data_IF_961369912487
#
_entry.id   IF_961369912487
#
_cell.length_a   1.000
_cell.length_b   1.000
_cell.length_c   1.000
_cell.angle_alpha   90.00
_cell.angle_beta   90.00
_cell.angle_gamma   90.00
#
_symmetry.space_group_name_H-M   'P 1'
#
loop_
_entity.id
_entity.type
_entity.pdbx_description
1 polymer ?
#
# COMPACT_ATOMS: atom_id res chain seq x y z
N UNK A 1 -32.47 46.37 35.07
CA UNK A 1 -33.28 45.35 33.81
C UNK A 1 -32.74 46.85 33.03
N UNK A 2 -32.09 46.95 31.56
CA UNK A 2 -32.38 46.48 30.17
C UNK A 2 -30.80 46.03 29.66
N UNK A 3 -29.97 44.65 30.04
CA UNK A 3 -29.45 44.25 29.04
C UNK A 3 -29.57 43.86 27.71
N UNK A 4 -29.61 44.71 26.75
CA UNK A 4 -30.04 44.90 25.95
C UNK A 4 -29.57 45.77 24.38
N UNK A 5 -27.88 45.96 24.66
CA UNK A 5 -27.52 46.75 23.67
C UNK A 5 -25.80 46.44 22.80
N UNK A 6 -26.10 44.67 23.22
CA UNK A 6 -24.78 44.03 22.62
C UNK A 6 -25.49 42.79 21.25
N UNK A 7 -26.50 43.13 20.80
CA UNK A 7 -27.23 41.99 19.73
C UNK A 7 -27.37 42.52 18.30
N UNK A 8 -26.29 43.53 17.96
CA UNK A 8 -26.32 44.23 16.27
C UNK A 8 -25.13 44.25 15.61
N UNK A 9 -24.00 43.56 16.17
CA UNK A 9 -23.23 43.97 15.45
C UNK A 9 -22.54 42.04 14.77
N UNK A 10 -23.23 41.33 14.92
CA UNK A 10 -22.75 39.58 14.90
C UNK A 10 -23.56 39.37 13.12
N UNK A 11 -23.70 40.09 12.88
CA UNK A 11 -24.74 39.91 11.38
C UNK A 11 -24.05 39.52 9.96
N UNK A 12 -22.61 40.24 9.78
CA UNK A 12 -21.61 40.24 8.97
C UNK A 12 -20.35 39.51 8.53
N UNK A 13 -20.50 38.10 8.99
CA UNK A 13 -19.88 36.96 8.57
C UNK A 13 -20.18 36.06 7.95
N UNK A 14 -20.90 36.10 7.28
CA UNK A 14 -21.91 34.72 6.50
C UNK A 14 -21.02 35.06 5.21
N UNK A 15 -20.41 35.87 4.52
CA UNK A 15 -20.02 35.64 2.85
C UNK A 15 -19.38 34.13 2.72
N UNK A 16 -20.27 33.08 2.89
CA UNK A 16 -19.78 31.67 2.41
C UNK A 16 -18.52 32.01 0.96
N UNK A 17 -17.39 31.16 1.60
CA UNK A 17 -16.78 30.79 0.55
C UNK A 17 -17.36 30.15 -0.26
N UNK A 18 -17.95 29.86 -1.60
CA UNK A 18 -18.24 28.67 -2.25
C UNK A 18 -16.77 28.57 -2.66
N UNK A 19 -16.42 27.79 -2.43
CA UNK A 19 -15.49 26.40 -3.27
C UNK A 19 -16.64 26.51 -4.37
N UNK A 20 -16.48 26.89 -5.55
CA UNK A 20 -16.45 26.39 -6.98
C UNK A 20 -15.28 25.66 -7.18
N UNK A 21 -15.10 24.37 -7.04
CA UNK A 21 -14.06 23.52 -7.20
C UNK A 21 -13.84 23.19 -8.20
N UNK A 22 -13.47 24.20 -9.23
CA UNK A 22 -13.45 23.69 -10.43
C UNK A 22 -11.72 22.96 -10.69
N UNK A 23 -11.71 22.56 -9.57
CA UNK A 23 -10.21 21.49 -9.92
C UNK A 23 -10.92 19.86 -10.04
N UNK A 24 -9.92 19.79 -10.95
CA UNK A 24 -10.23 18.00 -11.74
C UNK A 24 -9.85 16.85 -10.02
N UNK A 25 -11.40 16.62 -10.02
CA UNK A 25 -11.30 16.11 -8.61
C UNK A 25 -10.36 14.58 -8.91
N UNK A 26 -9.73 14.14 -7.81
CA UNK A 26 -8.33 13.26 -8.16
C UNK A 26 -9.72 11.71 -6.94
N UNK A 27 -9.63 10.80 -7.67
CA UNK A 27 -9.93 9.67 -6.49
C UNK A 27 -8.39 8.58 -6.66
N UNK A 28 -8.74 7.73 -5.25
CA UNK A 28 -7.54 7.28 -5.14
C UNK A 28 -7.90 5.36 -5.14
N UNK A 29 -7.16 4.32 -5.58
CA UNK A 29 -7.94 3.21 -5.20
C UNK A 29 -7.02 2.51 -4.78
N UNK A 30 -6.78 1.01 -4.91
CA UNK A 30 -6.10 -0.15 -4.37
C UNK A 30 -6.61 -1.25 -5.84
N UNK A 31 -5.08 -1.26 -6.52
CA UNK A 31 -5.19 -2.16 -7.46
C UNK A 31 -4.99 -3.81 -7.08
N UNK A 32 -5.44 -4.02 -7.33
CA UNK A 32 -4.53 -5.67 -6.64
C UNK A 32 -3.36 -6.17 -7.42
N UNK A 33 -2.43 -6.70 -6.37
CA UNK A 33 -1.18 -6.88 -6.44
C UNK A 33 -1.00 -8.59 -6.71
N UNK A 34 -0.91 -8.97 -8.41
CA UNK A 34 -0.59 -10.39 -8.92
C UNK A 34 0.33 -10.95 -8.54
N UNK A 35 1.81 -10.32 -8.65
CA UNK A 35 3.10 -11.40 -8.22
C UNK A 35 3.62 -10.54 -7.70
N UNK A 36 4.85 -11.15 -6.63
CA UNK A 36 6.48 -10.33 -6.43
C UNK A 36 7.35 -11.26 -6.65
N UNK A 37 8.00 -10.55 -6.84
CA UNK A 37 9.71 -11.52 -6.93
C UNK A 37 10.59 -10.99 -5.77
N UNK A 38 10.96 -11.89 -5.33
CA UNK A 38 11.38 -12.04 -3.63
C UNK A 38 12.57 -12.45 -3.70
N UNK A 39 13.92 -12.59 -3.05
CA UNK A 39 14.88 -13.27 -2.95
C UNK A 39 14.68 -14.27 -1.97
N UNK A 40 15.24 -15.60 -1.83
CA UNK A 40 14.86 -16.63 -1.11
C UNK A 40 15.43 -16.24 0.37
N UNK A 41 16.73 -15.24 0.84
CA UNK A 41 16.75 -14.81 1.88
C UNK A 41 17.20 -13.46 1.75
N UNK A 42 17.30 -12.96 3.31
CA UNK A 42 17.69 -11.44 3.24
C UNK A 42 18.99 -11.72 4.41
N UNK A 43 19.90 -9.95 4.04
CA UNK A 43 21.30 -9.94 4.69
C UNK A 43 20.76 -8.76 5.71
N UNK A 44 21.33 -8.76 6.67
CA UNK A 44 21.10 -8.22 7.57
C UNK A 44 21.54 -6.62 7.09
N UNK A 45 20.86 -5.81 7.36
CA UNK A 45 21.41 -4.53 7.21
C UNK A 45 21.47 -4.43 5.73
N UNK A 46 21.31 -4.71 4.73
CA UNK A 46 20.73 -4.59 3.33
C UNK A 46 19.63 -3.85 3.09
N UNK A 47 19.74 -3.21 1.96
CA UNK A 47 18.23 -2.63 1.18
C UNK A 47 17.93 -3.32 0.27
N UNK A 48 16.52 -3.65 0.12
CA UNK A 48 16.30 -4.27 -1.12
C UNK A 48 15.27 -3.13 -1.88
N UNK A 49 14.76 -3.45 -3.29
CA UNK A 49 13.97 -3.39 -4.12
C UNK A 49 13.68 -4.62 -5.07
N UNK A 50 11.84 -4.65 -4.83
CA UNK A 50 11.45 -5.35 -5.43
C UNK A 50 10.28 -5.54 -6.48
N UNK A 51 10.44 -6.01 -7.97
CA UNK A 51 9.65 -5.82 -8.91
C UNK A 51 8.07 -6.84 -8.26
N UNK A 52 7.16 -5.46 -8.40
CA UNK A 52 5.65 -5.74 -8.15
C UNK A 52 4.70 -6.08 -9.11
N UNK A 53 4.08 -6.96 -9.58
CA UNK A 53 3.03 -7.21 -10.84
C UNK A 53 1.42 -6.69 -10.00
N UNK A 54 1.10 -5.76 -10.43
CA UNK A 54 -0.05 -5.42 -10.30
C UNK A 54 -0.99 -4.84 -11.34
N UNK A 55 -2.94 -5.15 -11.18
CA UNK A 55 -3.93 -4.86 -11.89
C UNK A 55 -4.16 -3.47 -12.12
N UNK A 56 -4.68 -2.42 -12.60
CA UNK A 56 -5.58 -1.54 -12.04
C UNK A 56 -6.98 -2.19 -12.21
N UNK A 57 -8.12 -1.21 -11.46
CA UNK A 57 -9.34 -1.62 -12.09
C UNK A 57 -9.63 -1.38 -13.87
N UNK A 58 -9.00 -0.50 -14.61
CA UNK A 58 -9.23 0.11 -15.73
C UNK A 58 -7.95 1.13 -16.03
N UNK A 59 -7.53 1.27 -17.69
CA UNK A 59 -6.66 1.75 -17.99
C UNK A 59 -6.41 3.16 -17.60
N UNK A 60 -7.74 3.99 -17.27
CA UNK A 60 -7.35 5.30 -16.77
C UNK A 60 -6.33 5.38 -15.09
N UNK A 61 -6.36 4.44 -14.31
CA UNK A 61 -5.45 4.53 -13.01
C UNK A 61 -4.08 4.43 -13.26
N UNK A 62 -3.83 5.35 -12.86
CA UNK A 62 -2.16 5.68 -13.05
C UNK A 62 -1.75 5.05 -11.94
N UNK A 63 -0.32 4.49 -11.80
CA UNK A 63 0.40 4.23 -10.29
C UNK A 63 0.33 5.83 -9.73
N UNK A 64 0.14 5.63 -8.49
CA UNK A 64 0.20 6.54 -7.46
C UNK A 64 1.51 6.80 -6.53
N UNK A 65 1.67 5.08 -5.68
CA UNK A 65 2.29 5.04 -5.22
C UNK A 65 2.59 3.46 -4.10
N UNK A 66 3.05 2.87 -3.48
CA UNK A 66 2.97 1.57 -2.52
C UNK A 66 2.53 2.58 -1.45
N UNK A 67 2.13 1.88 -0.91
CA UNK A 67 1.40 2.06 0.81
C UNK A 67 2.00 0.91 1.72
N UNK A 68 2.76 1.33 2.79
CA UNK A 68 3.08 0.05 3.61
C UNK A 68 3.01 0.09 5.17
N UNK A 69 2.26 -1.04 5.42
CA UNK A 69 2.12 -0.86 7.03
C UNK A 69 2.79 -2.15 7.79
N UNK A 70 3.57 -1.36 8.71
CA UNK A 70 4.45 -2.65 9.33
C UNK A 70 3.48 -3.25 11.14
N UNK A 71 3.78 -4.49 11.43
CA UNK A 71 3.77 -5.04 12.59
C UNK A 71 4.49 -6.01 13.17
N UNK A 72 5.49 -6.00 14.43
CA UNK A 72 6.57 -6.70 14.76
C UNK A 72 5.82 -7.84 15.76
N UNK A 73 5.87 -8.76 15.86
CA UNK A 73 5.50 -9.66 16.45
C UNK A 73 6.77 -10.64 17.12
N UNK A 74 7.30 -10.46 18.17
CA UNK A 74 8.42 -11.30 18.43
C UNK A 74 9.41 -11.08 17.21
N UNK A 75 10.15 -12.74 16.82
CA UNK A 75 11.15 -12.11 15.68
C UNK A 75 10.51 -12.35 14.26
N UNK A 76 8.79 -12.23 14.35
CA UNK A 76 8.86 -11.44 12.78
C UNK A 76 8.58 -10.49 12.58
N UNK A 77 8.32 -9.74 11.21
CA UNK A 77 8.10 -8.54 11.02
C UNK A 77 7.03 -8.59 9.78
N UNK A 78 5.96 -8.10 9.81
CA UNK A 78 4.94 -7.83 8.61
C UNK A 78 4.93 -6.92 7.94
N UNK A 79 5.27 -7.36 6.84
CA UNK A 79 4.71 -6.19 5.67
C UNK A 79 3.44 -5.97 5.12
N UNK A 80 2.85 -5.19 5.28
CA UNK A 80 1.24 -5.38 4.44
C UNK A 80 1.85 -4.26 2.86
N UNK A 81 1.34 -4.52 1.94
CA UNK A 81 2.17 -3.65 0.82
C UNK A 81 0.76 -3.32 0.29
N UNK A 82 0.23 -2.32 -0.12
CA UNK A 82 -0.70 -2.04 -1.07
C UNK A 82 -0.33 -0.81 -2.29
N UNK A 83 -0.64 -1.59 -3.41
CA UNK A 83 -0.63 -0.25 -4.56
C UNK A 83 -1.65 0.04 -4.57
N UNK A 84 -1.25 1.21 -4.80
CA UNK A 84 -2.20 2.59 -4.85
C UNK A 84 -2.24 3.12 -6.33
N UNK A 85 -3.21 3.34 -7.01
CA UNK A 85 -3.72 4.13 -8.09
C UNK A 85 -4.32 5.33 -8.04
N UNK A 86 -4.36 6.27 -9.01
CA UNK A 86 -4.77 7.91 -9.32
C UNK A 86 -5.62 7.68 -10.43
N UNK A 87 -6.85 8.34 -10.04
CA UNK A 87 -7.79 8.59 -11.69
C UNK A 87 -8.51 9.95 -11.45
N UNK A 88 -8.61 10.74 -12.76
CA UNK A 88 -8.86 11.91 -12.70
C UNK A 88 -10.65 11.76 -13.09
N UNK A 89 -11.71 12.37 -12.14
CA UNK A 89 -12.61 12.15 -12.37
C UNK A 89 -13.36 12.37 -13.78
N UNK A 90 -12.81 13.40 -14.79
CA UNK A 90 -13.12 13.17 -15.92
C UNK A 90 -12.59 12.42 -16.66
N UNK A 91 -11.97 11.17 -16.38
CA UNK A 91 -11.94 10.48 -17.20
C UNK A 91 -12.94 9.18 -17.11
N UNK A 92 -13.57 8.52 -17.82
CA UNK A 92 -14.78 8.21 -17.80
C UNK A 92 -14.98 7.43 -18.73
N UNK A 93 -14.03 7.37 -19.67
CA UNK A 93 -13.95 6.19 -21.49
C UNK A 93 -12.54 5.22 -21.07
N UNK A 94 -12.51 4.29 -20.31
CA UNK A 94 -11.68 3.80 -19.59
C UNK A 94 -11.38 2.63 -20.65
N UNK A 95 -10.56 1.62 -21.29
CA UNK A 95 -10.58 0.42 -21.51
C UNK A 95 -10.03 -0.17 -20.60
N UNK A 96 -10.10 -1.59 -20.86
CA UNK A 96 -9.71 -2.50 -19.78
C UNK A 96 -8.06 -2.41 -19.63
N UNK A 97 -7.61 -2.72 -18.36
CA UNK A 97 -6.45 -2.25 -17.70
C UNK A 97 -5.24 -3.69 -18.38
N UNK A 98 -4.17 -3.63 -18.84
CA UNK A 98 -3.32 -4.60 -18.05
C UNK A 98 -2.88 -4.59 -16.97
N UNK A 99 -1.93 -5.46 -16.90
CA UNK A 99 -0.82 -5.79 -15.77
C UNK A 99 0.24 -4.77 -15.88
N UNK A 100 0.30 -4.18 -14.79
CA UNK A 100 1.74 -3.26 -14.55
C UNK A 100 2.88 -3.59 -13.49
N UNK A 101 3.79 -3.35 -13.78
CA UNK A 101 5.08 -3.61 -12.91
C UNK A 101 6.05 -2.13 -12.35
N UNK A 102 6.26 -2.51 -11.04
CA UNK A 102 6.77 -1.39 -10.69
C UNK A 102 7.40 -1.88 -9.10
N UNK A 103 9.04 -1.33 -9.06
CA UNK A 103 9.40 -1.44 -7.70
C UNK A 103 8.92 -0.86 -6.56
N UNK A 104 8.96 -2.14 -5.70
CA UNK A 104 8.88 -1.71 -4.22
C UNK A 104 10.29 -1.51 -3.93
N UNK A 105 10.86 -0.36 -3.36
CA UNK A 105 11.96 0.30 -2.75
C UNK A 105 12.20 0.58 -1.50
N UNK A 106 13.33 0.70 -1.28
CA UNK A 106 14.73 1.14 -0.19
C UNK A 106 13.96 0.29 0.88
N UNK A 107 13.40 -0.91 0.89
CA UNK A 107 12.86 -2.13 2.06
C UNK A 107 14.37 -1.93 2.65
N UNK A 108 14.61 -1.47 3.94
CA UNK A 108 15.56 -1.75 4.77
C UNK A 108 15.51 -3.11 5.64
N UNK A 109 16.23 -4.11 5.85
CA UNK A 109 16.12 -5.20 6.87
C UNK A 109 16.94 -4.60 7.90
N UNK A 110 16.22 -5.29 9.09
CA UNK A 110 16.82 -4.73 10.54
C UNK A 110 16.91 -6.03 10.83
N UNK A 111 16.22 -7.30 10.74
CA UNK A 111 16.02 -7.91 11.64
C UNK A 111 17.68 -8.88 11.55
N UNK A 112 18.03 -9.61 12.51
CA UNK A 112 19.02 -10.31 12.87
C UNK A 112 18.90 -11.84 12.08
N UNK A 113 19.90 -12.51 12.56
CA UNK A 113 19.43 -14.29 12.31
C UNK A 113 18.17 -14.62 12.95
N UNK A 114 17.58 -15.82 12.36
CA UNK A 114 16.11 -15.81 12.89
C UNK A 114 15.21 -15.45 12.83
N UNK A 115 15.36 -14.10 12.28
CA UNK A 115 14.28 -13.17 12.23
C UNK A 115 13.46 -13.46 10.93
N UNK A 116 11.67 -13.22 10.83
CA UNK A 116 11.27 -13.80 9.28
C UNK A 116 10.65 -12.09 8.95
N UNK A 117 10.76 -12.16 7.63
CA UNK A 117 9.70 -11.24 7.14
C UNK A 117 8.43 -11.72 6.17
N UNK A 118 7.73 -11.65 6.76
CA UNK A 118 6.15 -11.98 6.54
C UNK A 118 5.46 -10.84 5.36
N UNK A 119 5.77 -10.92 3.92
CA UNK A 119 4.72 -9.56 3.31
C UNK A 119 3.70 -9.95 2.98
N UNK A 120 2.94 -9.23 3.11
CA UNK A 120 1.40 -9.05 2.51
C UNK A 120 0.83 -8.46 1.56
N UNK A 121 0.62 -9.09 0.71
CA UNK A 121 0.71 -8.40 -0.66
C UNK A 121 -1.16 -8.29 -0.94
N UNK A 122 -1.76 -7.00 -1.41
CA UNK A 122 -3.28 -7.00 -1.21
C UNK A 122 -3.79 -7.00 -2.31
N UNK A 123 -4.40 -7.96 -2.55
CA UNK A 123 -4.99 -8.98 -3.84
C UNK A 123 -6.83 -8.60 -3.53
N UNK A 124 -7.46 -8.24 -3.17
CA UNK A 124 -8.45 -7.89 -3.08
C UNK A 124 -9.20 -7.62 -1.42
N UNK A 125 -10.53 -7.63 -1.75
CA UNK A 125 -11.24 -8.25 -0.58
C UNK A 125 -12.65 -8.95 -0.67
N UNK A 126 -13.33 -10.12 0.24
CA UNK A 126 -13.78 -10.97 -0.30
C UNK A 126 -14.75 -11.02 1.62
N UNK A 127 -16.13 -10.81 0.74
CA UNK A 127 -17.06 -10.59 2.00
C UNK A 127 -16.59 -9.75 3.42
N UNK A 128 -15.80 -8.67 3.00
CA UNK A 128 -15.57 -7.48 3.64
C UNK A 128 -14.28 -7.96 4.46
N UNK A 129 -13.37 -9.01 4.10
CA UNK A 129 -12.26 -9.01 4.39
C UNK A 129 -11.40 -9.34 3.42
N UNK A 130 -10.34 -8.64 3.97
CA UNK A 130 -9.05 -8.58 3.05
C UNK A 130 -8.19 -9.59 2.76
N UNK A 131 -7.68 -9.73 1.57
CA UNK A 131 -7.12 -10.81 1.47
C UNK A 131 -5.91 -10.28 0.30
N UNK A 132 -4.87 -11.61 0.60
CA UNK A 132 -3.00 -11.47 0.58
C UNK A 132 -2.77 -12.13 -0.05
N UNK A 133 -1.60 -12.05 -1.07
CA UNK A 133 -0.23 -12.89 -1.69
C UNK A 133 0.28 -12.98 -0.22
N UNK A 134 0.76 -13.94 0.10
CA UNK A 134 1.59 -14.02 1.39
C UNK A 134 3.23 -14.44 1.04
N UNK A 135 4.40 -13.84 1.18
CA UNK A 135 5.48 -14.58 1.23
C UNK A 135 6.64 -14.14 2.57
N UNK A 136 6.80 -15.12 2.73
CA UNK A 136 7.96 -15.30 3.36
C UNK A 136 9.52 -15.60 3.34
N UNK A 137 10.14 -14.40 4.13
CA UNK A 137 11.37 -14.82 3.54
C UNK A 137 12.63 -14.44 4.87
N UNK A 138 13.00 -15.42 4.94
CA UNK A 138 13.62 -15.31 6.22
C UNK A 138 15.29 -14.50 5.96
N UNK A 139 15.92 -14.27 7.59
CA UNK A 139 16.96 -13.25 7.34
C UNK A 139 18.10 -14.78 7.64
N UNK A 140 19.05 -14.41 7.15
CA UNK A 140 20.05 -15.76 6.96
C UNK A 140 19.68 -16.82 5.69
N UNK A 141 20.79 -17.37 5.63
CA UNK A 141 20.34 -18.37 4.52
C UNK A 141 19.93 -19.95 5.36
N UNK A 142 19.10 -20.45 4.96
CA UNK A 142 17.69 -21.55 5.51
C UNK A 142 19.02 -22.58 5.81
N UNK A 143 19.43 -23.17 6.68
CA UNK A 143 19.75 -24.25 6.63
C UNK A 143 19.17 -25.58 5.91
N UNK A 144 19.67 -25.68 5.04
CA UNK A 144 19.60 -26.98 4.39
C UNK A 144 19.48 -28.37 5.16
N UNK A 145 18.13 -28.63 5.11
CA UNK A 145 18.35 -30.20 6.24
C UNK A 145 18.86 -31.15 5.03
N UNK A 146 20.40 -31.44 5.62
CA UNK A 146 20.59 -32.91 4.20
C UNK A 146 20.03 -33.77 4.72
N UNK A 147 19.22 -34.50 3.82
CA UNK A 147 18.16 -35.60 3.45
C UNK A 147 19.24 -36.41 3.81
N UNK A 148 18.53 -37.45 4.38
CA UNK A 148 19.78 -38.78 5.03
C UNK A 148 20.02 -39.55 3.84
N UNK A 149 21.18 -39.24 2.63
CA UNK A 149 21.40 -40.29 1.71
C UNK A 149 21.25 -41.64 2.14
N UNK A 150 20.67 -42.26 1.93
CA UNK A 150 20.14 -43.63 2.13
C UNK A 150 21.40 -44.50 1.43
N UNK A 151 22.72 -44.78 1.80
CA UNK A 151 23.08 -46.05 1.27
C UNK A 151 22.42 -47.58 1.14
#
# INVERSE_FOLDING_TARGET
MKRLLLILACIFTLTGCSIDDDGASLSLSLAEITDAEMPEYFETGEVYSFPISYLPDNACEQFYGFDIDREINGNVRHIYVFAVTARYADRTNCDDATEQERDLRDIVITGDENTEYVFHFWTGEENDEAQYLEITVPVGEPEETQEPTQE
#
